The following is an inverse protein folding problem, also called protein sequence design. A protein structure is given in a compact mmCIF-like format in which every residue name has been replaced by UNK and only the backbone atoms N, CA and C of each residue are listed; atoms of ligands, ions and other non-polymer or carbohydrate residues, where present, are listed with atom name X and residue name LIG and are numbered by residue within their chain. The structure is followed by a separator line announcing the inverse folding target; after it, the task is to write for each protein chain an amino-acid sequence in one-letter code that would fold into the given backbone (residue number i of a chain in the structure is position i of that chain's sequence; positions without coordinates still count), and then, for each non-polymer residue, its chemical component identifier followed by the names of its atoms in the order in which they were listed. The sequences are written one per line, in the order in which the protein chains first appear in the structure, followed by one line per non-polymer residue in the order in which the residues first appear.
data_IF_547735603795
#
_entry.id   IF_547735603795
#
_cell.length_a   1.000
_cell.length_b   1.000
_cell.length_c   1.000
_cell.angle_alpha   90.00
_cell.angle_beta   90.00
_cell.angle_gamma   90.00
#
_symmetry.space_group_name_H-M   'P 1'
#
loop_
_entity.id
_entity.type
_entity.pdbx_description
1 polymer ?
#
# COMPACT_ATOMS: atom_id res chain seq x y z
N UNK A 1 -32.42 25.80 8.31
CA UNK A 1 -31.34 24.98 9.24
C UNK A 1 -30.10 24.68 8.26
N UNK A 2 -29.28 25.30 7.66
CA UNK A 2 -28.13 24.91 7.04
C UNK A 2 -27.34 23.18 7.06
N UNK A 3 -27.33 22.63 6.70
CA UNK A 3 -26.82 21.03 6.94
C UNK A 3 -25.24 21.78 6.21
N UNK A 4 -24.33 22.07 7.22
CA UNK A 4 -22.75 21.67 6.79
C UNK A 4 -21.80 20.64 6.71
N UNK A 5 -21.87 20.37 5.45
CA UNK A 5 -21.15 18.90 4.68
C UNK A 5 -20.01 19.24 5.24
N UNK A 6 -19.74 18.51 6.11
CA UNK A 6 -18.08 18.74 6.72
C UNK A 6 -17.82 17.91 5.65
N UNK A 7 -16.29 18.37 4.75
CA UNK A 7 -15.98 17.58 4.12
C UNK A 7 -14.84 16.55 4.72
N UNK A 8 -15.49 15.17 4.67
CA UNK A 8 -14.09 14.02 5.20
C UNK A 8 -12.94 14.59 4.48
N UNK A 9 -11.85 15.14 4.99
CA UNK A 9 -10.27 15.11 4.41
C UNK A 9 -10.01 13.75 4.64
N UNK A 10 -9.03 13.14 3.55
CA UNK A 10 -8.67 12.12 3.48
C UNK A 10 -6.93 12.20 3.70
N UNK A 11 -6.47 11.71 4.40
CA UNK A 11 -5.29 11.91 5.27
C UNK A 11 -4.03 11.53 3.66
N UNK A 12 -3.05 12.61 3.40
CA UNK A 12 -2.59 12.21 2.00
C UNK A 12 -1.92 10.90 2.25
N UNK A 13 -1.55 10.51 3.25
CA UNK A 13 -0.90 9.01 3.10
C UNK A 13 -1.51 7.58 3.04
N UNK A 14 -3.11 8.22 3.43
CA UNK A 14 -3.52 6.77 2.80
C UNK A 14 -4.40 7.26 1.29
N UNK A 15 -4.53 8.55 0.95
CA UNK A 15 -4.95 8.59 -0.45
C UNK A 15 -3.93 8.00 -1.44
N UNK A 16 -2.96 8.08 -1.10
CA UNK A 16 -1.39 7.52 -1.94
C UNK A 16 -1.61 5.90 -1.32
N UNK A 17 -1.45 5.15 -0.27
CA UNK A 17 -1.83 3.77 -0.30
C UNK A 17 -3.20 3.02 -1.15
N UNK A 18 -3.84 4.38 -1.55
CA UNK A 18 -5.06 4.21 -2.28
C UNK A 18 -4.45 3.90 -3.55
N UNK A 19 -3.68 4.89 -3.84
CA UNK A 19 -3.14 4.77 -5.24
C UNK A 19 -2.32 3.57 -5.35
N UNK A 20 -1.25 3.37 -4.28
CA UNK A 20 -0.43 1.84 -4.69
C UNK A 20 -1.54 0.95 -4.69
N UNK A 21 -2.45 0.41 -4.29
CA UNK A 21 -3.56 -0.55 -4.41
C UNK A 21 -4.17 -0.57 -5.97
N UNK A 22 -4.18 0.35 -6.70
CA UNK A 22 -4.49 0.29 -8.18
C UNK A 22 -3.45 -0.48 -8.77
N UNK A 23 -1.65 -0.14 -8.82
CA UNK A 23 -1.15 -1.38 -8.93
C UNK A 23 -0.97 -2.79 -8.78
N UNK A 24 -1.73 -3.19 -7.24
CA UNK A 24 -2.12 -4.11 -6.93
C UNK A 24 -3.16 -5.28 -8.09
N UNK A 25 -4.43 -3.59 -8.23
CA UNK A 25 -5.21 -4.56 -9.59
C UNK A 25 -4.53 -4.61 -10.55
N UNK A 26 -3.66 -4.14 -10.88
CA UNK A 26 -3.04 -4.25 -12.40
C UNK A 26 -2.80 -6.02 -12.21
N UNK A 27 -2.15 -5.89 -11.11
CA UNK A 27 -1.73 -7.73 -10.78
C UNK A 27 -2.79 -9.02 -10.73
N UNK A 28 -3.73 -8.56 -10.47
CA UNK A 28 -5.22 -8.92 -10.22
C UNK A 28 -5.65 -9.54 -11.67
N UNK A 29 -5.67 -8.29 -12.49
CA UNK A 29 -6.68 -8.61 -13.75
C UNK A 29 -5.73 -9.41 -14.93
N UNK A 30 -6.52 -10.19 -14.90
CA UNK A 30 -6.29 -11.65 -15.75
C UNK A 30 -6.05 -11.00 -17.24
N UNK A 31 -6.55 -10.10 -17.66
CA UNK A 31 -6.19 -9.62 -19.27
C UNK A 31 -5.00 -8.89 -19.46
N UNK A 32 -4.32 -8.82 -18.20
CA UNK A 32 -2.70 -8.07 -18.40
C UNK A 32 -1.64 -9.60 -18.20
N UNK A 33 -0.74 -9.97 -19.00
CA UNK A 33 0.12 -10.82 -19.14
C UNK A 33 0.61 -11.61 -18.24
N UNK A 34 0.03 -12.64 -18.13
CA UNK A 34 0.89 -13.45 -16.84
C UNK A 34 1.99 -12.69 -16.47
N UNK A 35 2.85 -12.47 -16.95
CA UNK A 35 4.54 -11.93 -16.47
C UNK A 35 4.42 -10.68 -16.05
N UNK A 36 3.90 -9.97 -16.55
CA UNK A 36 3.46 -8.36 -16.35
C UNK A 36 3.09 -8.19 -15.34
N UNK A 37 2.20 -9.00 -14.61
CA UNK A 37 0.74 -9.19 -13.65
C UNK A 37 2.42 -9.23 -12.11
N UNK A 38 3.05 -10.19 -12.71
CA UNK A 38 4.36 -10.77 -11.21
C UNK A 38 5.09 -9.14 -11.08
N UNK A 39 5.70 -8.77 -12.65
CA UNK A 39 5.94 -6.96 -12.15
C UNK A 39 5.08 -6.29 -11.41
N UNK A 40 4.15 -6.40 -11.36
CA UNK A 40 2.95 -5.08 -10.86
C UNK A 40 2.75 -5.49 -9.40
N UNK A 41 3.42 -6.94 -8.72
CA UNK A 41 3.72 -6.96 -8.02
C UNK A 41 4.77 -6.27 -7.34
N UNK A 42 6.11 -7.10 -8.19
CA UNK A 42 7.40 -6.20 -7.72
C UNK A 42 7.82 -4.85 -7.81
N UNK A 43 6.85 -3.84 -8.58
CA UNK A 43 6.40 -2.62 -8.54
C UNK A 43 5.59 -2.12 -6.91
N UNK A 44 4.49 -2.17 -6.83
CA UNK A 44 3.60 -2.62 -5.69
C UNK A 44 4.81 -2.97 -4.43
N UNK A 45 5.38 -3.90 -4.00
CA UNK A 45 6.31 -3.95 -3.02
C UNK A 45 7.48 -2.86 -3.09
N UNK A 46 8.22 -2.16 -4.31
CA UNK A 46 9.09 -1.30 -4.18
C UNK A 46 8.50 0.00 -3.50
N UNK A 47 7.49 0.13 -4.24
CA UNK A 47 6.58 1.34 -4.21
C UNK A 47 6.51 1.43 -2.79
N UNK A 48 5.73 0.29 -1.93
CA UNK A 48 5.29 -0.11 -0.68
C UNK A 48 6.64 0.75 0.72
N UNK A 49 8.16 -0.15 -0.10
CA UNK A 49 9.07 -0.03 0.85
C UNK A 49 9.64 1.56 0.81
N UNK A 50 9.23 2.01 -0.26
CA UNK A 50 9.76 3.30 -0.57
C UNK A 50 8.51 4.36 0.35
N UNK A 51 7.61 4.01 0.60
CA UNK A 51 6.46 4.90 1.21
C UNK A 51 7.19 4.40 2.71
N UNK A 52 7.38 3.64 3.26
CA UNK A 52 7.78 2.85 4.81
C UNK A 52 8.73 4.14 4.96
N UNK A 53 10.05 4.39 4.47
CA UNK A 53 11.18 5.10 4.38
C UNK A 53 10.87 6.36 4.35
N UNK A 54 10.53 6.86 3.73
CA UNK A 54 10.24 8.00 3.69
C UNK A 54 9.11 8.69 4.66
N UNK A 55 7.41 8.51 4.92
CA UNK A 55 6.47 8.79 4.98
C UNK A 55 6.36 8.68 6.63
N UNK A 56 6.75 6.93 6.59
CA UNK A 56 6.07 6.56 8.20
C UNK A 56 7.54 7.11 8.83
N UNK A 57 8.79 7.41 8.36
CA UNK A 57 9.88 7.45 9.30
C UNK A 57 9.22 9.01 9.66
N UNK A 58 8.92 9.99 8.52
CA UNK A 58 8.41 11.25 8.88
C UNK A 58 7.50 11.27 9.49
N UNK A 59 6.27 10.69 10.21
CA UNK A 59 5.60 10.57 11.00
C UNK A 59 5.67 10.47 11.78
N UNK A 60 6.82 9.37 12.31
CA UNK A 60 7.33 8.89 13.75
C UNK A 60 8.30 9.80 14.32
N UNK A 61 8.97 10.62 13.34
CA UNK A 61 9.96 11.90 13.62
C UNK A 61 8.73 12.94 14.17
N UNK A 62 8.17 13.25 13.47
CA UNK A 62 6.64 13.91 14.40
C UNK A 62 6.23 13.71 15.39
N UNK A 63 6.08 12.35 15.62
CA UNK A 63 5.87 12.22 17.12
C UNK A 63 6.52 12.24 18.20
N UNK A 64 7.63 12.04 17.87
CA UNK A 64 9.05 12.17 18.84
C UNK A 64 8.95 13.74 19.13
N UNK A 65 9.09 14.92 18.36
CA UNK A 65 9.26 15.70 18.58
C UNK A 65 8.20 17.09 18.89
N UNK A 66 6.80 16.58 18.99
CA UNK A 66 5.52 16.50 19.78
C UNK A 66 5.42 18.07 18.98
N UNK A 67 3.91 18.62 19.56
CA UNK A 67 3.99 20.30 19.50
C UNK A 67 4.78 21.10 19.04
N UNK A 68 6.38 20.97 18.91
CA UNK A 68 7.04 21.79 18.47
C UNK A 68 7.20 21.57 17.00
N UNK A 69 6.93 20.81 15.93
CA UNK A 69 6.73 20.45 14.56
C UNK A 69 5.47 20.78 13.95
N UNK A 70 4.54 21.61 14.58
CA UNK A 70 3.17 22.33 14.34
C UNK A 70 3.17 22.74 13.43
N UNK A 71 4.26 23.20 12.87
CA UNK A 71 3.91 22.97 11.35
C UNK A 71 3.11 22.64 10.43
N UNK A 72 1.94 23.27 10.17
CA UNK A 72 1.17 22.65 8.92
C UNK A 72 0.93 21.15 8.49
N UNK A 73 1.55 20.48 9.54
CA UNK A 73 1.15 19.15 9.17
C UNK A 73 0.62 18.06 10.39
N UNK A 74 -0.49 17.86 9.57
CA UNK A 74 -1.23 16.76 10.12
C UNK A 74 -1.81 16.73 11.68
N UNK A 75 -2.84 16.63 12.00
CA UNK A 75 -3.45 16.69 13.20
C UNK A 75 -3.28 16.12 14.24
N UNK A 76 -3.43 14.65 13.72
CA UNK A 76 -2.91 13.61 14.80
C UNK A 76 -1.78 12.13 13.66
N UNK A 77 -0.64 12.47 13.75
CA UNK A 77 -0.06 11.29 13.38
C UNK A 77 0.25 10.25 13.61
N UNK A 78 0.25 9.79 15.36
CA UNK A 78 0.00 8.48 15.56
C UNK A 78 -1.55 7.51 14.84
N UNK A 79 -2.55 8.64 14.84
CA UNK A 79 -3.69 7.97 14.25
C UNK A 79 -3.55 7.30 12.72
N UNK A 80 -2.76 8.27 12.05
CA UNK A 80 -2.22 7.93 10.70
C UNK A 80 -1.67 6.94 10.36
N UNK A 81 -0.41 6.35 11.20
CA UNK A 81 0.62 5.57 11.25
C UNK A 81 -0.86 4.64 11.82
N UNK A 82 -1.23 4.21 12.27
CA UNK A 82 -2.84 3.29 12.72
C UNK A 82 -3.23 2.86 11.62
N UNK A 83 -3.60 4.15 10.91
CA UNK A 83 -4.78 3.25 9.54
C UNK A 83 -3.60 3.03 8.61
N UNK A 84 -2.74 3.75 8.56
CA UNK A 84 -1.73 3.31 7.52
C UNK A 84 -0.97 1.35 7.38
N UNK A 85 -0.93 1.05 9.22
CA UNK A 85 -0.97 0.07 8.88
C UNK A 85 -1.89 -1.33 9.12
N UNK A 86 -3.24 -0.44 9.55
CA UNK A 86 -4.45 -1.24 8.77
C UNK A 86 -4.50 -1.64 7.39
N UNK A 87 -4.37 -0.45 6.77
CA UNK A 87 -4.56 -0.06 4.81
C UNK A 87 -3.80 -1.48 4.23
N UNK A 88 -2.37 -1.27 4.94
CA UNK A 88 -1.31 -1.95 4.67
C UNK A 88 -1.54 -3.47 4.57
N UNK A 89 -1.80 -3.77 6.08
CA UNK A 89 -2.01 -5.48 6.11
C UNK A 89 -3.62 -6.35 5.60
N UNK A 90 -4.37 -5.50 4.90
CA UNK A 90 -5.30 -5.37 3.93
C UNK A 90 -4.49 -5.28 2.91
N UNK A 91 -3.85 -4.47 2.15
CA UNK A 91 -2.83 -5.04 1.40
C UNK A 91 -2.07 -6.23 1.15
N UNK A 92 -1.42 -6.51 1.98
CA UNK A 92 -0.69 -7.78 1.97
C UNK A 92 -1.54 -8.70 2.03
N UNK A 93 -2.95 -9.03 2.76
CA UNK A 93 -3.59 -10.21 2.51
C UNK A 93 -4.05 -10.25 0.94
N UNK A 94 -3.95 -9.24 0.23
CA UNK A 94 -4.60 -9.55 -1.18
C UNK A 94 -3.52 -9.59 -2.02
N UNK A 95 -2.31 -9.10 -2.02
CA UNK A 95 -0.81 -9.58 -2.51
C UNK A 95 -0.89 -10.52 -2.50
N UNK A 96 -0.77 -11.51 -1.03
CA UNK A 96 -0.55 -13.04 -0.75
C UNK A 96 -1.60 -13.86 -1.47
N UNK A 97 -2.93 -13.78 -1.65
CA UNK A 97 -4.26 -13.96 -2.27
C UNK A 97 -3.96 -14.16 -3.96
N UNK A 98 -2.98 -12.99 -4.72
CA UNK A 98 -3.20 -12.37 -6.13
C UNK A 98 -1.32 -13.88 -5.91
N UNK A 99 -0.50 -13.58 -5.58
CA UNK A 99 0.45 -13.98 -5.44
C UNK A 99 0.81 -15.42 -5.38
N UNK A 100 -0.75 -16.45 -4.79
CA UNK A 100 -1.06 -17.46 -4.73
C UNK A 100 -1.64 -18.54 -6.17
N UNK A 101 -2.64 -17.07 -6.66
CA UNK A 101 -3.46 -17.83 -8.43
C UNK A 101 -2.14 -17.51 -9.56
N UNK A 102 -1.36 -16.21 -8.93
CA UNK A 102 -0.39 -16.75 -10.05
C UNK A 102 0.74 -17.79 -9.80
N UNK A 103 1.04 -18.18 -9.01
CA UNK A 103 1.85 -19.40 -9.08
C UNK A 103 1.09 -20.68 -9.36
N UNK A 104 -0.30 -20.85 -9.46
CA UNK A 104 -1.04 -21.85 -9.99
C UNK A 104 -1.06 -21.56 -11.66
N UNK A 105 -1.15 -20.39 -11.64
CA UNK A 105 -1.63 -20.04 -13.56
C UNK A 105 0.05 -20.35 -14.42
N UNK A 106 1.10 -20.09 -13.78
CA UNK A 106 2.47 -20.54 -13.64
C UNK A 106 2.54 -21.71 -14.00
N UNK A 107 2.33 -22.38 -13.29
CA UNK A 107 2.27 -23.93 -13.26
C UNK A 107 1.48 -24.82 -14.57
N UNK A 108 0.73 -24.04 -14.54
CA UNK A 108 -0.49 -24.58 -16.00
C UNK A 108 0.63 -24.17 -17.15
N UNK A 109 0.92 -23.02 -16.83
CA UNK A 109 2.08 -22.86 -18.53
C UNK A 109 3.52 -23.78 -18.00
N UNK A 110 3.89 -24.37 -17.21
CA UNK A 110 4.82 -25.24 -17.52
C UNK A 110 5.69 -24.17 -16.65
N UNK A 111 6.46 -23.27 -16.13
CA UNK A 111 6.86 -22.48 -15.41
C UNK A 111 6.99 -22.87 -14.19
N UNK A 112 7.66 -23.00 -13.38
CA UNK A 112 7.98 -23.45 -11.69
C UNK A 112 9.02 -22.56 -11.19
N UNK A 113 8.55 -22.11 -10.42
CA UNK A 113 9.47 -21.29 -9.28
C UNK A 113 10.23 -22.29 -8.25
N UNK A 114 11.40 -22.16 -8.66
CA UNK A 114 12.08 -23.12 -7.35
C UNK A 114 12.83 -22.34 -6.62
N UNK A 115 12.29 -22.45 -4.48
CA UNK A 115 13.57 -21.64 -3.56
C UNK A 115 14.55 -22.59 -3.84
N UNK A 116 15.46 -21.98 -3.47
CA UNK A 116 17.02 -22.75 -2.60
C UNK A 116 16.31 -23.56 -1.63
N UNK A 117 16.58 -25.17 -2.07
CA UNK A 117 16.49 -25.96 -0.88
C UNK A 117 17.69 -25.72 0.17
#
# INVERSE_FOLDING_TARGET
MAHHFKRKFIARDISWLSFNARVLQEAADPTVPLLERIKFLGIFSNNLDEFFKVRVATLRRMIQLGNKAKMHLENNPQQIIDEIQMTVLNQQGEFSRIWEDLKRLLTEEKIFIRTEK
#
